data_IF_143190056554
#
_entry.id   IF_143190056554
#
_cell.length_a   1.000
_cell.length_b   1.000
_cell.length_c   1.000
_cell.angle_alpha   90.00
_cell.angle_beta   90.00
_cell.angle_gamma   90.00
#
_symmetry.space_group_name_H-M   'P 1'
#
loop_
_entity.id
_entity.type
_entity.pdbx_description
1 polymer ?
#
# COMPACT_ATOMS: atom_id res chain seq x y z
N UNK A 1 2.74 -24.48 11.33
CA UNK A 1 1.34 -23.88 11.06
C UNK A 1 1.53 -22.95 9.80
N UNK A 2 0.94 -23.67 8.10
CA UNK A 2 0.94 -22.09 7.36
C UNK A 2 -0.24 -21.96 6.63
N UNK A 3 -0.22 -20.26 7.26
CA UNK A 3 -1.65 -19.87 7.38
C UNK A 3 -1.45 -19.24 5.85
N UNK A 4 -2.00 -20.34 4.71
CA UNK A 4 -2.18 -19.37 3.50
C UNK A 4 -3.56 -18.62 3.29
N UNK A 5 -3.40 -17.29 3.54
CA UNK A 5 -4.70 -16.15 3.87
C UNK A 5 -4.75 -16.51 2.21
N UNK A 6 -5.31 -17.16 1.41
CA UNK A 6 -6.14 -17.29 0.68
C UNK A 6 -7.50 -16.57 -0.60
N UNK A 7 -7.48 -16.06 0.76
CA UNK A 7 -9.24 -14.62 0.14
C UNK A 7 -8.26 -13.35 0.78
N UNK A 8 -7.71 -12.45 0.48
CA UNK A 8 -7.20 -11.24 0.45
C UNK A 8 -8.46 -10.47 0.62
N UNK A 9 -9.43 -9.76 1.51
CA UNK A 9 -10.35 -8.85 1.70
C UNK A 9 -9.75 -7.53 0.82
N UNK A 10 -10.45 -6.71 0.22
CA UNK A 10 -10.14 -5.72 -0.46
C UNK A 10 -9.82 -4.18 0.18
N UNK A 11 -10.30 -4.82 1.91
CA UNK A 11 -10.37 -3.81 2.72
C UNK A 11 -8.69 -3.69 3.33
N UNK A 12 -8.64 -5.24 3.49
CA UNK A 12 -7.10 -5.67 3.67
C UNK A 12 -5.87 -5.24 3.05
N UNK A 13 -5.87 -4.56 1.41
CA UNK A 13 -5.10 -3.79 1.08
C UNK A 13 -4.71 -2.63 0.74
N UNK A 14 -5.81 -1.78 1.26
CA UNK A 14 -5.87 -0.35 1.53
C UNK A 14 -5.40 -0.03 3.28
N UNK A 15 -5.12 -1.43 4.27
CA UNK A 15 -4.79 -1.48 5.61
C UNK A 15 -3.10 -1.18 5.17
N UNK A 16 -2.88 -1.88 4.39
CA UNK A 16 -0.86 -2.44 4.17
C UNK A 16 -0.46 -1.12 3.50
N UNK A 17 -1.19 -0.58 2.18
CA UNK A 17 -0.96 0.46 1.74
C UNK A 17 -1.15 2.14 2.75
N UNK A 18 -1.84 1.69 3.63
CA UNK A 18 -1.46 3.03 5.14
C UNK A 18 0.03 2.65 5.45
N UNK A 19 -0.51 1.33 5.44
CA UNK A 19 1.12 1.40 6.70
C UNK A 19 2.09 1.18 6.17
N UNK A 20 2.13 1.29 4.69
CA UNK A 20 3.71 1.56 3.88
C UNK A 20 3.93 2.93 3.79
N UNK A 21 3.01 3.67 2.92
CA UNK A 21 2.82 4.71 3.32
C UNK A 21 3.52 5.65 4.63
N UNK A 22 2.89 5.20 5.65
CA UNK A 22 3.11 5.38 7.10
C UNK A 22 4.84 5.61 7.42
N UNK A 23 5.50 4.29 6.88
CA UNK A 23 6.90 3.68 6.93
C UNK A 23 7.72 4.95 6.71
N UNK A 24 7.10 5.04 5.48
CA UNK A 24 8.06 6.20 4.26
C UNK A 24 7.78 7.43 4.56
N UNK A 25 6.92 7.78 5.04
CA UNK A 25 6.91 9.81 5.78
C UNK A 25 7.47 9.64 7.18
N UNK A 26 7.83 8.39 7.80
CA UNK A 26 8.83 8.75 9.05
C UNK A 26 10.01 8.94 8.17
N UNK A 27 10.70 7.96 7.43
CA UNK A 27 11.87 8.72 6.89
C UNK A 27 11.98 9.92 5.88
N UNK A 28 10.80 9.62 5.01
CA UNK A 28 10.48 10.87 4.13
C UNK A 28 9.43 11.67 4.18
N UNK A 29 9.07 12.78 4.62
CA UNK A 29 7.87 13.71 4.89
C UNK A 29 7.27 14.11 3.28
N UNK A 30 8.16 13.70 2.20
CA UNK A 30 7.67 14.02 0.89
C UNK A 30 7.40 12.97 0.15
N UNK A 31 7.27 11.62 1.01
CA UNK A 31 7.14 10.66 0.26
C UNK A 31 5.75 10.18 -0.37
N UNK A 32 5.69 10.47 -1.83
CA UNK A 32 4.32 10.40 -2.36
C UNK A 32 4.51 9.24 -3.71
N UNK A 33 5.27 8.27 -3.89
CA UNK A 33 5.84 7.86 -4.83
C UNK A 33 4.13 6.55 -5.13
N UNK A 34 3.61 6.24 -3.88
CA UNK A 34 2.55 5.19 -3.74
C UNK A 34 1.23 6.05 -4.53
N UNK A 35 0.73 5.96 -5.79
CA UNK A 35 -0.75 6.70 -5.95
C UNK A 35 -1.47 5.38 -5.99
N UNK A 36 -2.10 5.94 -5.91
CA UNK A 36 -3.99 5.68 -5.96
C UNK A 36 -4.64 5.48 -7.38
N UNK A 37 -4.66 4.69 -7.68
CA UNK A 37 -5.52 4.92 -9.40
C UNK A 37 -6.68 4.16 -8.77
N UNK A 38 -8.03 4.79 -9.21
CA UNK A 38 -9.29 4.61 -8.78
C UNK A 38 -9.95 3.69 -10.13
N UNK A 39 -10.63 2.41 -9.57
CA UNK A 39 -11.30 1.47 -10.63
C UNK A 39 -9.65 0.32 -10.50
N UNK A 40 -8.44 0.68 -10.59
CA UNK A 40 -7.06 -0.22 -10.81
C UNK A 40 -6.45 -0.65 -9.84
N UNK A 41 -6.43 -0.23 -8.85
CA UNK A 41 -5.56 -0.44 -7.81
C UNK A 41 -4.32 0.84 -7.16
N UNK A 42 -3.27 -0.19 -7.05
CA UNK A 42 -2.45 0.81 -6.80
C UNK A 42 -0.95 0.95 -7.84
N UNK A 43 -0.33 2.12 -7.72
CA UNK A 43 0.90 1.94 -8.87
C UNK A 43 2.31 2.92 -7.99
N UNK A 44 3.15 2.34 -8.10
CA UNK A 44 4.51 2.59 -7.68
C UNK A 44 4.84 3.92 -9.07
N UNK A 45 5.76 5.14 -8.70
CA UNK A 45 6.13 5.71 -9.40
C UNK A 45 7.53 6.78 -8.42
N UNK A 46 8.46 5.80 -9.25
CA UNK A 46 9.77 6.42 -8.68
C UNK A 46 10.72 7.52 -9.96
N UNK A 47 9.81 8.61 -9.81
CA UNK A 47 10.20 9.80 -10.76
C UNK A 47 10.53 10.72 -9.76
#
# INVERSE_FOLDING_TARGET
QTTRQSYVEKNTINGYVRRIRKKFKEVDSGFSMIQTVFGVGYRWQPE
#
